data_IF_065559547831
#
_entry.id   IF_065559547831
#
_cell.length_a   1.000
_cell.length_b   1.000
_cell.length_c   1.000
_cell.angle_alpha   90.00
_cell.angle_beta   90.00
_cell.angle_gamma   90.00
#
_symmetry.space_group_name_H-M   'P 1'
#
loop_
_entity.id
_entity.type
_entity.pdbx_description
1 polymer ?
#
# COMPACT_ATOMS: atom_id res chain seq x y z
N UNK A 1 65.90 -16.82 36.57
CA UNK A 1 64.67 -16.69 37.41
C UNK A 1 63.85 -15.33 36.89
N UNK A 2 64.48 -14.24 37.15
CA UNK A 2 63.88 -13.12 36.85
C UNK A 2 63.54 -13.12 35.47
N UNK A 3 63.98 -13.33 34.26
CA UNK A 3 63.83 -13.51 32.43
C UNK A 3 62.55 -14.47 32.55
N UNK A 4 62.27 -15.80 33.06
CA UNK A 4 60.96 -16.37 33.03
C UNK A 4 59.69 -15.87 33.54
N UNK A 5 59.84 -15.22 34.64
CA UNK A 5 58.63 -14.37 35.60
C UNK A 5 58.19 -13.38 33.87
N UNK A 6 59.35 -12.29 33.71
CA UNK A 6 59.05 -11.44 32.79
C UNK A 6 57.94 -12.00 31.72
N UNK A 7 58.18 -13.06 31.31
CA UNK A 7 57.78 -14.06 29.99
C UNK A 7 56.65 -14.28 30.57
N UNK A 8 56.63 -14.73 31.68
CA UNK A 8 54.70 -15.47 32.33
C UNK A 8 54.30 -14.09 32.33
N UNK A 9 54.94 -12.89 32.65
CA UNK A 9 53.85 -11.23 32.52
C UNK A 9 53.53 -10.79 31.44
N UNK A 10 54.38 -11.23 30.62
CA UNK A 10 54.18 -10.77 28.74
C UNK A 10 52.81 -11.48 28.50
N UNK A 11 53.05 -12.44 28.47
CA UNK A 11 51.97 -14.37 28.05
C UNK A 11 50.67 -13.80 28.72
N UNK A 12 50.79 -13.56 30.05
CA UNK A 12 49.25 -12.83 30.57
C UNK A 12 48.64 -11.71 30.63
N UNK A 13 49.63 -10.82 30.15
CA UNK A 13 49.06 -8.91 29.16
C UNK A 13 48.57 -9.37 28.23
N UNK A 14 49.02 -10.35 27.35
CA UNK A 14 48.61 -10.76 26.28
C UNK A 14 46.55 -11.32 26.16
N UNK A 15 46.52 -11.81 26.78
CA UNK A 15 44.95 -12.42 27.40
C UNK A 15 43.74 -11.54 27.62
N UNK A 16 44.18 -9.88 27.89
CA UNK A 16 43.50 -9.17 28.19
C UNK A 16 43.14 -7.84 27.11
N UNK A 17 43.70 -8.07 26.16
CA UNK A 17 43.84 -7.28 24.88
C UNK A 17 42.37 -7.74 23.65
N UNK A 18 41.94 -8.66 23.82
CA UNK A 18 40.73 -9.10 22.71
C UNK A 18 39.85 -8.53 23.34
N UNK A 19 39.27 -7.22 23.47
CA UNK A 19 37.88 -6.88 23.81
C UNK A 19 36.74 -7.36 22.96
N UNK A 20 35.90 -7.84 23.45
CA UNK A 20 34.37 -8.38 23.60
C UNK A 20 34.25 -7.37 22.22
N UNK A 21 33.99 -8.74 20.79
CA UNK A 21 32.88 -8.58 19.70
C UNK A 21 32.17 -9.60 19.84
N UNK A 22 31.69 -10.33 20.49
CA UNK A 22 31.09 -11.36 20.44
C UNK A 22 29.96 -12.00 21.32
N UNK A 23 29.61 -10.61 22.58
CA UNK A 23 28.30 -10.70 23.68
C UNK A 23 27.15 -9.80 23.13
N UNK A 24 26.81 -9.96 22.36
CA UNK A 24 24.98 -9.22 22.02
C UNK A 24 24.66 -10.31 21.19
N UNK A 25 24.17 -11.74 21.77
CA UNK A 25 23.32 -12.53 21.39
C UNK A 25 21.81 -11.75 22.05
N UNK A 26 21.25 -11.42 20.93
CA UNK A 26 19.59 -10.56 21.26
C UNK A 26 19.22 -11.79 22.21
N UNK A 27 18.61 -11.29 23.79
CA UNK A 27 18.56 -12.27 24.73
C UNK A 27 16.96 -12.81 24.09
N UNK A 28 16.72 -13.18 23.02
CA UNK A 28 15.43 -14.51 22.81
C UNK A 28 15.22 -15.61 23.40
N UNK A 29 16.24 -15.97 24.33
CA UNK A 29 16.36 -16.98 25.30
C UNK A 29 15.83 -16.42 26.94
N UNK A 30 15.38 -15.31 27.59
CA UNK A 30 15.24 -15.57 28.72
C UNK A 30 13.92 -14.76 28.47
N UNK A 31 13.14 -15.24 28.17
CA UNK A 31 11.56 -15.21 27.91
C UNK A 31 10.87 -16.64 27.98
N UNK A 32 11.00 -16.88 29.44
CA UNK A 32 10.34 -18.58 29.88
C UNK A 32 9.00 -18.10 28.82
N UNK A 33 8.49 -18.59 27.95
CA UNK A 33 7.27 -19.25 28.03
C UNK A 33 6.37 -19.72 29.00
N UNK A 34 5.04 -18.65 29.62
CA UNK A 34 4.18 -19.36 30.44
C UNK A 34 3.77 -21.28 30.38
N UNK A 35 4.08 -21.87 31.03
CA UNK A 35 3.36 -23.16 31.09
C UNK A 35 2.11 -22.94 31.39
N UNK A 36 1.38 -23.59 30.42
CA UNK A 36 -0.13 -23.51 30.35
C UNK A 36 -0.21 -25.16 30.87
N UNK A 37 -0.91 -25.38 32.05
CA UNK A 37 -1.12 -27.16 31.95
C UNK A 37 -1.43 -27.89 31.29
N UNK A 38 -0.66 -29.08 31.11
CA UNK A 38 -0.55 -29.84 29.57
C UNK A 38 -1.73 -31.08 29.86
N UNK A 39 -2.37 -30.72 30.66
CA UNK A 39 -3.99 -31.69 30.60
C UNK A 39 -5.07 -30.79 30.13
N UNK A 40 -5.16 -29.04 29.27
CA UNK A 40 -6.06 -28.57 28.76
C UNK A 40 -6.04 -27.93 26.86
N UNK A 41 -4.57 -28.80 25.93
CA UNK A 41 -4.35 -28.35 25.00
C UNK A 41 -4.34 -30.20 24.35
N UNK A 42 -4.53 -31.56 24.95
CA UNK A 42 -4.86 -32.38 24.61
C UNK A 42 -5.92 -32.88 23.45
N UNK A 43 -6.21 -32.76 22.68
CA UNK A 43 -7.05 -33.36 21.48
C UNK A 43 -8.55 -32.30 21.59
N UNK A 44 -8.14 -31.55 21.25
CA UNK A 44 -9.34 -30.66 20.20
C UNK A 44 -9.05 -30.07 19.11
N UNK A 45 -10.10 -30.29 18.23
CA UNK A 45 -9.65 -30.18 16.54
C UNK A 45 -9.87 -28.72 16.94
N UNK A 46 -11.00 -27.68 17.33
CA UNK A 46 -11.05 -26.11 17.46
C UNK A 46 -11.20 -26.23 19.04
N UNK A 47 -10.72 -25.30 19.20
CA UNK A 47 -10.85 -24.20 20.74
C UNK A 47 -12.23 -23.39 20.82
N UNK A 48 -12.89 -23.52 21.61
CA UNK A 48 -14.20 -22.66 22.00
C UNK A 48 -13.86 -21.46 22.00
N UNK A 49 -14.10 -20.08 22.12
CA UNK A 49 -14.13 -18.70 21.92
C UNK A 49 -13.21 -18.73 23.55
N UNK A 50 -13.73 -19.03 24.73
CA UNK A 50 -13.58 -18.59 25.87
C UNK A 50 -12.16 -19.67 26.53
N UNK A 51 -11.81 -20.76 25.62
CA UNK A 51 -10.73 -21.61 25.46
C UNK A 51 -9.20 -20.60 24.54
N UNK A 52 -9.23 -19.83 23.32
CA UNK A 52 -8.76 -19.34 22.46
C UNK A 52 -8.74 -18.09 23.45
N UNK A 53 -8.95 -16.99 24.08
CA UNK A 53 -9.42 -16.02 24.28
C UNK A 53 -8.36 -16.31 25.58
N UNK A 54 -7.96 -17.50 26.48
CA UNK A 54 -7.52 -17.51 27.12
C UNK A 54 -5.82 -18.35 27.03
N UNK A 55 -6.03 -18.74 25.55
CA UNK A 55 -4.54 -18.86 25.06
C UNK A 55 -3.99 -17.62 24.30
N UNK A 56 -4.93 -16.73 23.64
CA UNK A 56 -4.18 -15.63 23.63
C UNK A 56 -3.84 -14.57 24.58
N UNK A 57 -4.61 -14.40 25.52
CA UNK A 57 -3.58 -13.91 26.64
C UNK A 57 -2.84 -14.17 27.15
N UNK A 58 -1.92 -15.60 27.18
CA UNK A 58 -1.09 -16.31 27.36
C UNK A 58 0.00 -15.41 26.31
N UNK A 59 0.27 -14.96 25.52
CA UNK A 59 1.04 -14.52 24.88
C UNK A 59 1.05 -13.75 24.26
N UNK A 60 0.35 -12.76 25.39
CA UNK A 60 -0.27 -11.04 25.08
C UNK A 60 1.42 -9.94 25.40
N UNK A 61 2.10 -9.47 24.42
CA UNK A 61 2.81 -8.03 25.11
C UNK A 61 2.09 -7.35 26.73
N UNK A 62 3.33 -6.80 27.15
CA UNK A 62 2.60 -6.42 27.87
C UNK A 62 2.32 -4.91 27.94
N UNK A 63 0.61 -4.37 28.57
CA UNK A 63 0.69 -3.47 28.27
C UNK A 63 -0.77 -3.36 27.04
N UNK A 64 -0.54 -4.46 26.19
CA UNK A 64 -1.32 -4.77 24.89
C UNK A 64 -2.48 -5.21 25.25
N UNK A 65 -3.89 -4.55 24.44
CA UNK A 65 -5.13 -5.32 24.16
C UNK A 65 -5.49 -5.75 22.98
N UNK A 66 -6.08 -6.88 22.56
CA UNK A 66 -6.75 -6.99 21.64
C UNK A 66 -7.15 -5.30 21.33
N UNK A 67 -7.06 -5.20 19.94
CA UNK A 67 -7.74 -4.01 18.80
C UNK A 67 -9.52 -4.29 18.69
N UNK A 68 -9.64 -3.58 18.95
CA UNK A 68 -11.17 -3.77 19.36
C UNK A 68 -11.96 -4.33 18.50
N UNK A 69 -12.91 -5.26 18.37
CA UNK A 69 -13.85 -5.81 16.98
C UNK A 69 -14.70 -4.52 17.16
N UNK A 70 -14.60 -4.20 15.75
CA UNK A 70 -15.86 -3.37 15.24
C UNK A 70 -16.81 -4.13 14.79
N UNK A 71 -18.30 -4.63 15.04
CA UNK A 71 -19.25 -5.06 14.90
C UNK A 71 -19.95 -4.27 13.52
N UNK A 72 -19.77 -3.33 13.19
CA UNK A 72 -20.20 -2.49 12.02
C UNK A 72 -19.45 -2.65 10.81
N UNK A 73 -18.10 -3.12 11.11
CA UNK A 73 -17.17 -2.81 9.53
C UNK A 73 -16.79 -4.46 9.83
N UNK A 74 -17.32 -5.60 9.82
CA UNK A 74 -16.87 -7.00 9.92
C UNK A 74 -15.10 -7.23 10.48
N UNK A 75 -15.20 -6.37 11.46
CA UNK A 75 -13.64 -6.77 11.83
C UNK A 75 -13.27 -7.19 13.18
N UNK A 76 -12.73 -8.65 12.87
CA UNK A 76 -12.47 -9.35 13.46
C UNK A 76 -10.41 -8.93 14.14
N UNK A 77 -10.81 -9.44 15.47
CA UNK A 77 -8.87 -8.90 16.03
C UNK A 77 -8.61 -10.72 16.06
N UNK A 78 -8.77 -11.30 15.76
CA UNK A 78 -8.61 -12.79 15.84
C UNK A 78 -8.79 -13.59 14.63
N UNK A 79 -7.62 -13.87 13.60
CA UNK A 79 -8.18 -14.34 12.24
C UNK A 79 -7.42 -15.91 12.11
N UNK A 80 -8.19 -16.67 11.88
CA UNK A 80 -7.89 -18.28 11.66
C UNK A 80 -7.81 -18.14 10.33
N UNK A 81 -6.48 -18.76 9.79
CA UNK A 81 -5.49 -18.07 8.60
C UNK A 81 -3.94 -19.10 8.67
N UNK A 82 -4.48 -19.52 7.21
CA UNK A 82 -2.63 -20.71 7.09
C UNK A 82 -1.67 -19.70 6.66
N UNK A 83 -0.54 -19.33 6.86
CA UNK A 83 0.03 -18.28 6.68
C UNK A 83 1.44 -18.85 6.28
N UNK A 84 1.50 -19.60 6.14
CA UNK A 84 3.00 -20.19 6.18
C UNK A 84 2.39 -22.00 5.04
N UNK A 85 1.56 -21.63 4.33
CA UNK A 85 1.07 -22.26 3.23
C UNK A 85 0.96 -23.89 3.97
N UNK A 86 1.50 -24.37 4.71
CA UNK A 86 1.26 -25.64 5.41
C UNK A 86 0.05 -26.43 5.57
N UNK A 87 -1.05 -25.86 5.18
CA UNK A 87 -2.73 -26.17 5.08
C UNK A 87 -2.65 -26.80 6.81
N UNK A 88 -2.73 -25.78 7.60
CA UNK A 88 -3.12 -25.95 9.13
C UNK A 88 -3.08 -24.20 9.39
N UNK A 89 -4.29 -23.62 10.19
CA UNK A 89 -4.32 -22.31 10.14
C UNK A 89 -3.69 -22.14 11.60
N UNK A 90 -2.52 -20.96 11.62
CA UNK A 90 -2.61 -20.40 12.41
C UNK A 90 -3.77 -19.21 12.88
N UNK A 91 -3.20 -18.36 14.04
CA UNK A 91 -4.03 -17.42 14.80
C UNK A 91 -3.20 -16.29 14.44
N UNK A 92 -3.59 -15.12 14.14
CA UNK A 92 -3.13 -13.83 13.25
C UNK A 92 -3.89 -12.80 14.40
N UNK A 93 -3.44 -12.29 15.59
CA UNK A 93 -4.06 -11.71 16.39
C UNK A 93 -3.53 -10.48 16.68
N UNK A 94 -4.14 -8.92 16.74
CA UNK A 94 -4.40 -7.77 15.84
C UNK A 94 -4.32 -7.35 17.47
N UNK A 95 -3.53 -6.36 17.84
CA UNK A 95 -3.26 -5.76 19.62
C UNK A 95 -3.01 -4.53 19.14
N UNK A 96 -3.23 -3.47 19.95
CA UNK A 96 -2.79 -2.55 20.39
C UNK A 96 -2.70 -1.86 21.89
N UNK A 97 -1.21 -1.52 21.96
CA UNK A 97 -1.07 -0.36 23.00
C UNK A 97 -1.81 0.02 23.87
N UNK A 98 -2.12 -0.07 25.37
CA UNK A 98 -3.05 0.44 25.56
C UNK A 98 -3.09 1.96 26.12
N UNK A 99 -1.77 2.51 25.94
CA UNK A 99 -0.97 3.52 26.71
C UNK A 99 -0.23 4.44 25.74
N UNK A 100 0.03 3.54 24.48
CA UNK A 100 0.94 4.31 23.92
C UNK A 100 0.09 4.01 21.64
N UNK A 101 0.05 5.00 20.63
CA UNK A 101 0.18 4.86 19.64
C UNK A 101 0.66 3.38 18.86
N UNK A 102 0.99 2.56 19.42
CA UNK A 102 1.52 1.24 18.80
C UNK A 102 0.44 0.05 19.11
N UNK A 103 0.36 -0.45 17.39
CA UNK A 103 -0.28 -1.46 16.87
C UNK A 103 0.22 -2.22 16.45
N UNK A 104 -0.44 -3.58 16.06
CA UNK A 104 0.95 -4.56 15.83
C UNK A 104 -0.05 -5.86 15.58
N UNK A 105 0.40 -6.70 15.53
CA UNK A 105 -0.19 -8.98 15.44
C UNK A 105 0.77 -9.25 16.12
N UNK A 106 0.65 -10.70 16.36
CA UNK A 106 1.36 -11.41 17.06
C UNK A 106 0.80 -12.87 16.26
N UNK A 107 1.64 -13.78 15.89
CA UNK A 107 1.06 -14.92 15.28
C UNK A 107 1.13 -16.44 16.39
N UNK A 108 0.25 -17.23 16.28
CA UNK A 108 0.34 -18.03 17.14
C UNK A 108 0.12 -19.44 16.56
N UNK A 109 0.98 -20.08 16.89
CA UNK A 109 0.90 -22.00 15.65
C UNK A 109 0.82 -23.20 16.43
N UNK A 110 0.15 -24.18 16.53
CA UNK A 110 0.26 -25.21 17.09
C UNK A 110 1.42 -26.50 15.97
N UNK A 111 2.08 -26.70 16.95
CA UNK A 111 2.72 -27.45 16.58
C UNK A 111 2.63 -28.80 17.54
N UNK A 112 2.58 -30.35 17.43
CA UNK A 112 2.16 -31.29 17.93
C UNK A 112 1.36 -30.72 19.16
N UNK A 113 0.53 -30.35 19.22
CA UNK A 113 -0.37 -30.18 20.19
C UNK A 113 0.07 -29.07 20.95
N UNK A 114 1.11 -28.39 20.81
CA UNK A 114 1.37 -26.87 21.59
C UNK A 114 1.13 -26.22 21.19
N UNK A 115 0.76 -24.99 21.19
CA UNK A 115 0.53 -23.52 20.72
C UNK A 115 2.13 -22.62 21.21
N UNK A 116 2.57 -22.15 20.33
CA UNK A 116 3.38 -21.35 20.68
C UNK A 116 3.47 -19.95 19.69
N UNK A 117 3.70 -18.81 20.25
CA UNK A 117 3.96 -17.13 19.78
C UNK A 117 5.48 -17.72 18.23
N UNK A 118 4.90 -17.49 17.28
CA UNK A 118 6.36 -18.10 16.09
C UNK A 118 6.19 -16.53 15.73
N UNK A 119 5.68 -15.49 15.54
CA UNK A 119 5.90 -14.18 15.23
C UNK A 119 5.07 -13.04 15.82
N UNK A 120 5.55 -11.56 15.90
CA UNK A 120 5.23 -10.55 16.72
C UNK A 120 5.90 -9.73 15.41
N UNK A 121 4.97 -8.48 15.21
CA UNK A 121 5.35 -7.00 14.88
C UNK A 121 4.68 -6.20 14.96
N UNK A 122 5.46 -4.83 15.58
CA UNK A 122 4.47 -3.81 16.28
C UNK A 122 5.19 -2.68 15.26
N UNK A 123 4.20 -1.76 15.62
CA UNK A 123 4.62 -0.27 14.87
C UNK A 123 3.87 0.78 15.95
N UNK A 124 4.08 1.84 15.15
CA UNK A 124 3.68 3.19 15.18
C UNK A 124 2.12 3.22 14.13
N UNK A 125 1.24 3.55 15.29
CA UNK A 125 -0.17 3.53 14.67
C UNK A 125 -1.28 3.65 15.51
N UNK A 126 -2.65 3.88 14.77
CA UNK A 126 -3.55 3.86 15.84
C UNK A 126 -4.84 2.94 15.09
N UNK A 127 -4.55 2.08 14.53
CA UNK A 127 -5.03 0.52 14.18
C UNK A 127 -4.72 -0.02 13.01
N UNK A 128 -5.53 -1.31 13.06
CA UNK A 128 -5.30 -2.25 11.96
C UNK A 128 -6.41 -1.65 10.84
N UNK A 129 -5.87 -1.38 9.80
CA UNK A 129 -7.00 -1.36 8.87
C UNK A 129 -7.89 -2.20 7.61
N UNK A 130 -6.60 -3.37 7.21
CA UNK A 130 -6.39 -4.30 6.61
C UNK A 130 -5.56 -5.62 6.76
N UNK A 131 -6.35 -6.49 6.93
CA UNK A 131 -5.59 -7.91 7.22
C UNK A 131 -6.18 -8.79 6.03
N UNK A 132 -5.11 -9.38 5.33
CA UNK A 132 -5.47 -10.18 4.27
C UNK A 132 -4.79 -11.07 3.88
N UNK A 133 -4.72 -12.86 4.05
CA UNK A 133 -3.92 -13.33 3.06
C UNK A 133 -4.18 -13.61 1.87
N UNK A 134 -3.17 -13.68 0.97
CA UNK A 134 -2.78 -13.67 -0.48
C UNK A 134 -2.27 -14.98 -0.64
N UNK A 135 -2.82 -16.02 -1.28
CA UNK A 135 -2.21 -16.75 -1.98
C UNK A 135 -1.69 -16.82 -3.35
N UNK A 136 -0.41 -16.28 -3.31
CA UNK A 136 0.15 -16.02 -4.33
C UNK A 136 1.22 -17.23 -5.84
N UNK A 137 2.24 -17.11 -5.78
CA UNK A 137 3.13 -17.96 -6.93
C UNK A 137 3.02 -19.17 -6.85
N UNK A 138 1.97 -19.67 -6.06
CA UNK A 138 1.95 -21.61 -5.63
C UNK A 138 1.25 -21.49 -4.08
N UNK A 139 0.67 -22.64 -3.89
CA UNK A 139 -0.06 -23.20 -2.66
C UNK A 139 0.49 -22.73 -1.61
N UNK A 140 1.90 -23.21 -1.60
CA UNK A 140 3.06 -22.52 -0.53
C UNK A 140 3.64 -20.75 -0.57
N UNK A 141 3.19 -20.23 -1.41
CA UNK A 141 3.66 -18.99 -1.32
C UNK A 141 2.28 -18.00 -0.65
N UNK A 142 1.68 -17.92 0.48
CA UNK A 142 0.87 -17.21 1.44
C UNK A 142 1.68 -16.16 1.94
N UNK A 143 1.43 -14.67 1.67
CA UNK A 143 1.71 -13.46 2.04
C UNK A 143 0.38 -12.72 2.96
N UNK A 144 0.77 -12.33 3.70
CA UNK A 144 -0.30 -11.53 4.96
C UNK A 144 0.34 -10.03 4.45
N UNK A 145 -1.00 -9.25 3.89
CA UNK A 145 -0.98 -8.10 3.61
C UNK A 145 -1.50 -7.45 5.12
N UNK A 146 -1.16 -6.72 5.51
CA UNK A 146 -1.26 -5.84 6.81
C UNK A 146 -1.29 -4.34 6.26
N UNK A 147 -2.39 -3.49 6.49
CA UNK A 147 -2.56 -1.87 6.49
C UNK A 147 -2.61 -1.88 7.67
N UNK A 148 -1.93 -0.43 8.85
CA UNK A 148 -1.23 -0.05 9.47
C UNK A 148 -1.73 1.73 9.38
N UNK A 149 -2.85 1.63 10.40
CA UNK A 149 -4.04 2.87 10.35
C UNK A 149 -3.25 3.73 10.96
N UNK A 150 -2.13 5.17 10.09
CA UNK A 150 -1.44 6.32 10.77
C UNK A 150 -2.19 7.07 11.46
N UNK A 151 -3.35 7.38 10.85
CA UNK A 151 -4.17 8.86 10.95
C UNK A 151 -5.67 8.30 11.00
N UNK A 152 -6.45 9.14 12.03
CA UNK A 152 -8.13 8.75 11.76
C UNK A 152 -8.70 9.61 10.41
N UNK A 153 -7.71 9.71 9.27
CA UNK A 153 -8.28 10.11 8.05
C UNK A 153 -8.27 9.21 6.75
N UNK A 154 -7.79 8.06 7.30
CA UNK A 154 -7.89 7.23 6.86
C UNK A 154 -6.68 6.36 6.01
N UNK A 155 -5.03 7.20 6.36
CA UNK A 155 -4.55 6.73 5.51
C UNK A 155 -3.69 5.60 6.41
N UNK A 156 -3.28 4.40 5.57
CA UNK A 156 -2.24 3.49 6.03
C UNK A 156 -1.09 3.02 5.20
N UNK A 157 0.02 2.64 6.20
CA UNK A 157 1.02 2.01 5.33
C UNK A 157 0.57 0.62 5.01
N UNK A 158 1.25 0.04 3.89
CA UNK A 158 0.89 -1.46 3.96
C UNK A 158 1.83 -2.17 3.74
N UNK A 159 2.10 -2.73 4.24
CA UNK A 159 3.18 -4.27 4.53
C UNK A 159 2.88 -5.59 3.81
N UNK A 160 3.31 -6.21 3.09
CA UNK A 160 3.27 -7.48 2.85
C UNK A 160 4.36 -8.66 3.43
N UNK A 161 3.61 -8.98 4.09
CA UNK A 161 4.60 -10.63 5.07
C UNK A 161 4.95 -11.58 4.58
N UNK A 162 5.89 -11.67 4.49
CA UNK A 162 6.13 -13.65 3.87
C UNK A 162 6.74 -14.07 4.93
N UNK A 163 6.46 -15.45 5.22
CA UNK A 163 6.51 -16.38 6.57
C UNK A 163 7.88 -17.16 6.07
N UNK A 164 9.16 -17.06 6.13
CA UNK A 164 9.88 -18.29 5.66
C UNK A 164 9.41 -19.77 6.77
N UNK A 165 10.22 -20.26 6.33
CA UNK A 165 9.99 -22.20 7.28
C UNK A 165 10.58 -21.57 8.67
N UNK A 166 11.52 -20.23 8.82
CA UNK A 166 12.16 -20.07 10.43
C UNK A 166 11.05 -19.09 11.16
N UNK A 167 10.13 -18.68 10.28
CA UNK A 167 9.10 -17.72 10.95
C UNK A 167 10.13 -16.15 10.94
N UNK A 168 11.25 -15.87 10.53
CA UNK A 168 12.08 -14.77 10.17
C UNK A 168 11.11 -13.96 9.54
N UNK A 169 10.37 -13.18 9.94
CA UNK A 169 9.33 -12.20 8.89
C UNK A 169 9.66 -11.41 8.43
N UNK A 170 10.04 -11.63 6.91
CA UNK A 170 10.42 -10.72 6.18
C UNK A 170 9.33 -9.99 5.48
N UNK A 171 8.96 -8.30 5.13
CA UNK A 171 7.95 -7.96 4.74
C UNK A 171 8.62 -6.58 4.08
N UNK A 172 7.70 -6.37 2.76
CA UNK A 172 8.16 -5.39 1.36
C UNK A 172 7.09 -4.32 2.05
N UNK A 173 7.73 -2.86 2.14
CA UNK A 173 6.64 -2.08 2.72
C UNK A 173 6.11 -1.67 1.07
N UNK A 174 4.83 -1.67 0.98
CA UNK A 174 4.06 -1.45 -0.35
C UNK A 174 3.89 0.39 -0.27
N UNK A 175 4.13 1.15 0.48
CA UNK A 175 4.18 2.59 0.81
C UNK A 175 2.88 3.08 1.71
N UNK A 176 2.36 4.02 1.67
CA UNK A 176 1.23 5.02 2.06
C UNK A 176 0.33 5.38 1.56
N UNK A 177 -0.74 4.69 1.43
CA UNK A 177 -1.60 4.88 0.73
C UNK A 177 -3.21 4.82 1.80
N UNK A 178 -4.22 5.59 0.86
CA UNK A 178 -5.27 5.74 1.46
C UNK A 178 -6.35 4.33 1.60
N UNK A 179 -5.95 3.42 0.47
CA UNK A 179 -6.48 2.53 0.38
C UNK A 179 -5.70 1.20 -0.86
N UNK A 180 -5.38 0.44 -0.39
CA UNK A 180 -4.93 -1.00 -1.36
C UNK A 180 -5.74 -2.02 -1.47
N UNK A 181 -6.26 -1.94 -2.31
CA UNK A 181 -7.13 -3.85 -2.75
C UNK A 181 -6.52 -4.72 -3.22
N UNK A 182 -6.51 -5.48 -3.34
CA UNK A 182 -6.33 -6.94 -4.12
C UNK A 182 -7.68 -7.12 -5.28
N UNK A 183 -6.81 -7.16 -6.66
CA UNK A 183 -7.51 -6.95 -7.73
C UNK A 183 -7.75 -8.72 -7.89
N UNK A 184 -6.50 -9.58 -8.19
CA UNK A 184 -6.33 -10.56 -8.51
C UNK A 184 -4.58 -10.95 -7.92
N UNK A 185 -4.60 -12.35 -7.81
CA UNK A 185 -3.43 -13.24 -7.69
C UNK A 185 -3.24 -14.19 -8.40
N UNK A 186 -1.73 -14.39 -9.22
CA UNK A 186 -1.93 -15.01 -9.71
C UNK A 186 -0.44 -16.49 -9.23
N UNK A 187 -0.10 -17.11 -10.15
CA UNK A 187 1.38 -17.75 -9.88
C UNK A 187 1.78 -17.20 -10.51
N UNK A 188 2.28 -16.07 -10.67
CA UNK A 188 3.52 -14.73 -11.05
C UNK A 188 3.58 -13.23 -10.76
N UNK A 189 2.12 -12.92 -9.93
CA UNK A 189 1.67 -11.75 -9.89
C UNK A 189 0.88 -11.58 -8.96
N UNK A 190 0.68 -10.58 -7.92
CA UNK A 190 -0.01 -9.98 -7.19
C UNK A 190 -0.54 -8.52 -7.49
N UNK A 191 -2.10 -8.17 -8.18
CA UNK A 191 -2.38 -6.80 -8.73
C UNK A 191 -3.09 -6.39 -7.74
N UNK A 192 -2.63 -5.24 -7.43
CA UNK A 192 -3.46 -3.96 -6.62
C UNK A 192 -4.12 -2.93 -7.45
N UNK A 193 -4.97 -2.57 -6.56
CA UNK A 193 -4.93 -1.01 -7.15
C UNK A 193 -5.17 -0.37 -5.87
N UNK A 194 -4.12 1.08 -5.79
CA UNK A 194 -3.99 1.76 -4.65
C UNK A 194 -4.51 3.44 -4.72
N UNK A 195 -4.68 3.96 -4.11
CA UNK A 195 -6.09 4.96 -3.70
C UNK A 195 -4.66 5.91 -2.96
N UNK A 196 -4.70 7.05 -3.22
CA UNK A 196 -4.19 8.46 -2.37
C UNK A 196 -5.61 8.97 -2.10
N UNK A 197 -6.11 9.53 -0.85
CA UNK A 197 -7.24 10.40 -0.71
C UNK A 197 -6.56 11.43 0.55
N UNK A 198 -6.97 12.37 0.30
CA UNK A 198 -6.98 13.41 1.42
C UNK A 198 -8.37 14.10 1.67
N UNK A 199 -9.36 14.32 3.08
CA UNK A 199 -10.54 14.84 3.20
C UNK A 199 -11.26 14.43 2.16
N UNK A 200 -11.33 13.12 2.36
CA UNK A 200 -12.38 12.45 1.20
C UNK A 200 -12.32 12.72 -0.47
N UNK A 201 -11.53 13.36 -0.79
CA UNK A 201 -10.95 13.62 -2.26
C UNK A 201 -9.42 12.41 -2.68
N UNK A 202 -10.35 11.82 -3.13
CA UNK A 202 -9.06 11.03 -3.90
C UNK A 202 -7.93 11.71 -4.63
N UNK A 203 -7.04 11.33 -4.24
CA UNK A 203 -5.79 12.55 -5.54
C UNK A 203 -5.09 11.46 -6.28
N UNK A 204 -5.17 10.23 -6.59
CA UNK A 204 -4.33 9.38 -6.88
C UNK A 204 -5.16 8.03 -6.78
N UNK A 205 -4.97 7.44 -8.38
CA UNK A 205 -5.14 5.54 -8.38
C UNK A 205 -4.84 5.17 -9.57
N UNK A 206 -4.21 4.40 -9.00
CA UNK A 206 -2.97 3.25 -10.13
C UNK A 206 -3.27 1.78 -9.82
N UNK A 207 -3.09 1.13 -10.86
CA UNK A 207 -3.00 -0.88 -10.75
C UNK A 207 -1.80 -0.76 -10.77
N UNK A 208 -1.48 -2.01 -10.29
CA UNK A 208 0.16 -2.18 -10.03
C UNK A 208 0.41 -3.79 -9.83
N UNK A 209 0.99 -4.68 -10.82
CA UNK A 209 1.38 -5.44 -10.35
C UNK A 209 2.79 -6.29 -9.60
N UNK A 210 2.58 -6.58 -8.67
CA UNK A 210 4.06 -7.38 -7.95
C UNK A 210 4.12 -8.39 -7.96
N UNK A 211 5.78 -9.06 -8.84
CA UNK A 211 6.13 -10.35 -9.07
C UNK A 211 7.08 -10.80 -7.67
N UNK A 212 7.13 -10.12 -6.70
CA UNK A 212 7.39 -10.55 -6.00
C UNK A 212 9.09 -9.69 -5.49
N UNK A 213 9.42 -9.09 -6.64
CA UNK A 213 10.61 -7.86 -6.92
C UNK A 213 10.63 -7.35 -6.87
N UNK A 214 9.56 -6.59 -7.69
CA UNK A 214 9.40 -5.03 -8.10
C UNK A 214 7.86 -4.99 -8.70
N UNK A 215 7.55 -3.83 -8.42
CA UNK A 215 6.25 -3.43 -8.90
C UNK A 215 6.68 -3.15 -10.49
N UNK A 216 4.94 -3.39 -11.37
CA UNK A 216 5.17 -3.20 -12.28
C UNK A 216 3.82 -2.65 -12.69
N UNK A 217 3.76 -1.26 -13.84
CA UNK A 217 2.47 -0.74 -14.21
C UNK A 217 1.41 -1.56 -15.21
N UNK A 218 0.30 -1.90 -14.12
CA UNK A 218 -0.66 -2.87 -15.02
C UNK A 218 -2.21 -2.06 -15.48
N UNK A 219 -2.16 -2.22 -17.00
CA UNK A 219 -3.31 -1.14 -17.53
C UNK A 219 -4.38 -2.08 -17.37
N UNK A 220 -4.92 -3.56 -17.16
CA UNK A 220 -5.88 -3.72 -17.47
C UNK A 220 -6.95 -3.60 -16.70
N UNK A 221 -7.93 -3.58 -17.88
CA UNK A 221 -9.33 -3.14 -17.57
C UNK A 221 -10.13 -3.64 -16.95
N UNK A 222 -9.67 -5.00 -16.67
CA UNK A 222 -10.81 -5.53 -15.53
C UNK A 222 -10.82 -5.06 -13.92
N UNK A 223 -9.50 -4.44 -14.01
CA UNK A 223 -9.14 -3.97 -12.62
C UNK A 223 -9.61 -2.49 -12.36
N UNK A 224 -10.18 -2.41 -13.22
CA UNK A 224 -11.19 -0.44 -12.92
C UNK A 224 -12.09 -1.19 -13.00
N UNK A 225 -13.06 -2.37 -13.57
CA UNK A 225 -14.83 -2.46 -13.42
C UNK A 225 -14.92 -2.37 -12.14
N UNK A 226 -14.24 -2.83 -11.62
CA UNK A 226 -14.78 -3.13 -9.59
C UNK A 226 -15.09 -1.54 -9.27
N UNK A 227 -13.93 -0.24 -9.95
CA UNK A 227 -13.85 0.69 -9.39
C UNK A 227 -14.62 1.43 -10.00
N UNK A 228 -15.44 1.37 -10.93
CA UNK A 228 -16.24 1.58 -11.94
C UNK A 228 -17.86 1.49 -11.31
N UNK A 229 -17.87 0.21 -10.57
CA UNK A 229 -18.78 -0.64 -10.05
C UNK A 229 -19.15 0.40 -8.51
N UNK A 230 -17.99 1.19 -7.84
CA UNK A 230 -18.00 0.82 -6.48
C UNK A 230 -18.18 2.87 -6.75
N UNK A 231 -17.59 3.42 -7.41
CA UNK A 231 -17.80 4.92 -7.69
C UNK A 231 -19.44 5.41 -8.25
N UNK A 232 -19.65 4.39 -9.04
CA UNK A 232 -21.07 4.30 -9.35
C UNK A 232 -21.93 4.48 -8.16
N UNK A 233 -21.72 3.24 -7.30
CA UNK A 233 -22.87 2.98 -6.30
C UNK A 233 -22.70 4.43 -5.36
N UNK A 234 -21.54 5.02 -5.02
CA UNK A 234 -21.42 6.09 -4.52
C UNK A 234 -21.99 7.36 -4.62
N UNK A 235 -22.36 7.50 -6.16
CA UNK A 235 -22.57 8.48 -6.90
C UNK A 235 -24.24 8.38 -6.75
N UNK A 236 -24.72 6.77 -6.84
CA UNK A 236 -25.89 6.90 -6.81
C UNK A 236 -26.68 7.39 -5.00
N UNK A 237 -25.77 7.16 -4.03
CA UNK A 237 -26.29 7.49 -2.76
C UNK A 237 -26.23 9.12 -2.54
N UNK A 238 -25.12 9.26 -3.27
CA UNK A 238 -25.11 11.36 -3.50
C UNK A 238 -24.27 11.39 -4.74
N UNK A 239 -24.94 12.43 -5.47
CA UNK A 239 -24.56 12.54 -6.37
C UNK A 239 -23.75 14.23 -6.43
N UNK A 240 -23.74 14.63 -5.49
CA UNK A 240 -22.89 15.64 -4.87
C UNK A 240 -21.24 15.47 -5.07
N UNK A 241 -21.08 14.24 -4.60
CA UNK A 241 -19.78 14.06 -4.10
C UNK A 241 -18.73 13.83 -5.79
N UNK A 242 -18.42 14.93 -5.45
CA UNK A 242 -17.10 15.84 -6.68
C UNK A 242 -15.91 14.63 -7.12
N UNK A 243 -15.10 14.01 -6.16
CA UNK A 243 -14.32 13.16 -5.74
C UNK A 243 -14.89 12.11 -6.55
N UNK A 244 -16.10 11.52 -5.77
CA UNK A 244 -16.52 9.98 -6.84
C UNK A 244 -17.06 10.84 -8.52
N UNK A 245 -17.12 11.17 -8.78
CA UNK A 245 -17.18 11.59 -10.06
C UNK A 245 -16.03 11.77 -10.93
N UNK A 246 -14.64 12.48 -10.46
CA UNK A 246 -13.70 12.29 -11.20
C UNK A 246 -13.15 10.97 -11.27
N UNK A 247 -13.28 10.15 -10.15
CA UNK A 247 -12.72 8.45 -10.32
C UNK A 247 -13.75 7.47 -11.18
N UNK A 248 -14.57 7.80 -10.71
CA UNK A 248 -15.88 7.12 -11.96
C UNK A 248 -15.15 7.20 -13.72
N UNK A 249 -15.38 8.76 -13.70
CA UNK A 249 -14.80 8.97 -14.73
C UNK A 249 -13.56 8.57 -15.46
N UNK A 250 -12.34 8.51 -14.65
CA UNK A 250 -11.26 8.53 -14.40
C UNK A 250 -11.00 6.78 -14.82
N UNK A 251 -11.48 6.04 -13.58
CA UNK A 251 -11.38 4.30 -13.96
C UNK A 251 -12.40 3.82 -15.29
N UNK A 252 -13.31 4.59 -15.78
CA UNK A 252 -13.90 3.92 -16.87
C UNK A 252 -12.67 4.60 -18.29
N UNK A 253 -11.94 5.89 -18.25
CA UNK A 253 -10.72 6.37 -18.90
C UNK A 253 -10.09 5.01 -18.76
N UNK A 254 -9.72 4.58 -17.77
CA UNK A 254 -8.47 3.44 -17.65
C UNK A 254 -8.91 2.29 -18.02
N UNK A 255 -10.25 1.61 -18.38
CA UNK A 255 -10.95 0.49 -18.39
C UNK A 255 -11.30 0.58 -19.89
N UNK A 256 -10.28 1.64 -20.67
CA UNK A 256 -10.71 2.42 -22.36
C UNK A 256 -11.97 2.42 -22.69
N UNK A 257 -13.05 2.20 -22.01
CA UNK A 257 -14.79 2.98 -22.13
C UNK A 257 -14.59 4.72 -22.10
N UNK A 258 -13.99 4.93 -23.50
CA UNK A 258 -13.80 6.49 -23.59
C UNK A 258 -14.71 6.99 -24.20
N UNK A 259 -15.83 6.51 -24.51
CA UNK A 259 -17.03 7.34 -25.51
C UNK A 259 -17.88 7.34 -23.87
N UNK A 260 -18.16 6.66 -23.32
CA UNK A 260 -18.65 6.36 -21.93
C UNK A 260 -17.81 7.57 -20.89
N UNK A 261 -16.64 7.72 -21.12
CA UNK A 261 -15.61 8.37 -19.55
C UNK A 261 -16.18 10.27 -20.13
N UNK A 262 -16.15 10.34 -21.87
CA UNK A 262 -16.38 11.55 -22.08
C UNK A 262 -17.92 11.73 -21.94
N UNK A 263 -19.14 11.09 -22.45
CA UNK A 263 -20.67 11.14 -21.30
C UNK A 263 -20.31 11.63 -20.22
N UNK A 264 -20.04 11.24 -19.73
CA UNK A 264 -19.84 11.30 -18.35
C UNK A 264 -18.91 12.48 -17.75
N UNK A 265 -18.43 13.06 -18.51
CA UNK A 265 -17.67 14.01 -18.03
C UNK A 265 -18.18 15.40 -18.60
N UNK A 266 -18.87 15.05 -20.08
CA UNK A 266 -19.47 16.39 -20.38
C UNK A 266 -20.52 16.33 -19.36
N UNK A 267 -21.40 15.18 -18.69
CA UNK A 267 -22.72 15.61 -18.07
C UNK A 267 -22.71 16.27 -16.96
N UNK A 268 -21.13 15.78 -16.19
CA UNK A 268 -20.69 15.94 -15.13
C UNK A 268 -20.28 18.14 -14.91
N UNK A 269 -19.91 17.97 -16.29
CA UNK A 269 -18.97 19.60 -16.55
C UNK A 269 -20.77 20.48 -16.82
N UNK A 270 -21.82 20.02 -16.72
CA UNK A 270 -23.05 20.56 -17.25
C UNK A 270 -23.90 20.83 -16.12
N UNK A 271 -23.51 19.84 -14.93
CA UNK A 271 -24.72 19.75 -14.09
C UNK A 271 -24.88 21.33 -13.00
N UNK A 272 -25.73 20.93 -12.46
CA UNK A 272 -25.45 22.29 -11.32
C UNK A 272 -24.68 21.50 -10.05
N UNK A 273 -23.60 22.29 -9.72
CA UNK A 273 -22.71 22.19 -8.47
C UNK A 273 -23.16 22.80 -7.50
N UNK A 274 -23.88 22.88 -7.52
CA UNK A 274 -24.01 23.89 -5.99
C UNK A 274 -24.76 23.20 -4.78
N UNK A 275 -24.78 21.98 -4.60
CA UNK A 275 -24.64 21.32 -3.30
C UNK A 275 -23.86 20.40 -3.44
N UNK A 276 -22.22 20.26 -4.38
CA UNK A 276 -21.10 19.34 -4.50
C UNK A 276 -20.64 19.46 -2.80
N UNK A 277 -20.23 18.35 -2.45
CA UNK A 277 -19.08 18.03 -1.36
C UNK A 277 -17.93 18.03 -1.87
N UNK A 278 -17.01 18.83 -1.07
CA UNK A 278 -15.66 18.73 -1.12
C UNK A 278 -15.16 18.75 -2.58
N UNK A 279 -14.91 20.03 -3.41
CA UNK A 279 -14.96 20.57 -4.43
C UNK A 279 -13.29 19.78 -4.71
N UNK A 280 -13.21 19.29 -6.00
CA UNK A 280 -12.30 19.03 -7.00
C UNK A 280 -11.65 20.10 -7.65
N UNK A 281 -10.47 20.51 -8.10
CA UNK A 281 -10.65 21.84 -9.07
C UNK A 281 -11.02 21.17 -10.24
N UNK A 282 -11.65 22.20 -11.47
CA UNK A 282 -12.35 22.40 -12.66
C UNK A 282 -11.03 21.91 -13.75
N UNK A 283 -9.39 22.54 -13.32
CA UNK A 283 -8.53 21.78 -13.87
C UNK A 283 -8.51 20.33 -14.22
N UNK A 284 -8.17 20.03 -13.07
CA UNK A 284 -8.28 18.27 -13.03
C UNK A 284 -9.44 17.52 -14.10
N UNK A 285 -10.68 17.96 -14.14
CA UNK A 285 -11.56 17.48 -14.96
C UNK A 285 -11.17 17.81 -16.05
N UNK A 286 -10.52 18.72 -16.49
CA UNK A 286 -10.48 19.36 -17.53
C UNK A 286 -9.26 18.75 -18.11
N UNK A 287 -8.53 18.28 -17.97
CA UNK A 287 -6.99 17.76 -18.24
C UNK A 287 -7.43 15.75 -18.14
N UNK A 288 -8.04 15.39 -17.72
CA UNK A 288 -9.17 14.14 -17.64
C UNK A 288 -9.64 14.27 -19.13
N UNK A 289 -10.36 15.25 -19.41
CA UNK A 289 -11.18 15.66 -20.51
C UNK A 289 -10.10 15.42 -21.91
N UNK A 290 -9.31 16.01 -22.03
CA UNK A 290 -7.93 16.11 -22.80
C UNK A 290 -7.92 15.28 -23.42
N UNK A 291 -7.54 14.22 -21.74
CA UNK A 291 -6.63 12.47 -22.35
C UNK A 291 -8.02 11.78 -23.01
N UNK A 292 -9.15 12.28 -22.66
CA UNK A 292 -10.16 11.02 -23.26
C UNK A 292 -10.92 11.23 -24.59
N UNK A 293 -10.59 13.11 -24.87
CA UNK A 293 -10.53 13.57 -26.46
C UNK A 293 -8.97 13.07 -27.43
N UNK A 294 -8.24 13.08 -26.68
CA UNK A 294 -7.07 12.33 -27.72
C UNK A 294 -7.22 10.73 -28.02
N UNK A 295 -7.96 10.02 -26.73
CA UNK A 295 -7.84 8.56 -26.69
C UNK A 295 -9.25 8.64 -28.47
N UNK A 296 -9.95 9.74 -28.62
CA UNK A 296 -11.23 9.66 -29.30
C UNK A 296 -10.99 9.84 -30.17
N UNK A 297 -9.71 10.28 -31.03
CA UNK A 297 -9.03 11.09 -31.96
C UNK A 297 -9.30 12.57 -32.25
N UNK A 298 -9.98 13.16 -30.82
CA UNK A 298 -10.54 14.69 -30.88
C UNK A 298 -9.06 15.42 -30.16
N UNK A 299 -7.67 15.31 -30.91
CA UNK A 299 -6.59 15.90 -30.05
C UNK A 299 -6.72 17.27 -30.50
N UNK A 300 -7.37 18.34 -31.04
CA UNK A 300 -7.14 19.80 -31.89
C UNK A 300 -7.84 20.13 -30.49
N UNK A 301 -9.56 19.49 -30.02
CA UNK A 301 -10.12 19.69 -28.99
C UNK A 301 -9.26 19.96 -27.63
N UNK A 302 -8.90 18.61 -27.30
CA UNK A 302 -7.83 18.46 -26.16
C UNK A 302 -6.38 19.36 -26.06
N UNK A 303 -6.19 20.13 -27.47
CA UNK A 303 -5.35 20.71 -27.47
C UNK A 303 -5.55 22.55 -26.55
N UNK A 304 -6.77 22.68 -27.63
CA UNK A 304 -7.11 24.04 -26.44
C UNK A 304 -7.78 24.11 -25.19
N UNK A 305 -7.75 23.14 -24.73
CA UNK A 305 -7.55 22.68 -22.96
C UNK A 305 -6.42 22.77 -22.63
N UNK A 306 -5.69 21.76 -23.12
CA UNK A 306 -3.71 22.65 -22.73
C UNK A 306 -3.58 23.96 -22.47
N UNK A 307 -3.95 24.49 -24.04
CA UNK A 307 -3.04 26.25 -24.27
C UNK A 307 -3.58 26.93 -23.00
N UNK A 308 -5.08 26.63 -22.34
CA UNK A 308 -5.90 27.43 -22.16
C UNK A 308 -4.43 27.59 -20.56
N UNK A 309 -4.52 26.99 -19.90
CA UNK A 309 -3.67 26.47 -18.53
C UNK A 309 -2.16 25.95 -18.57
N UNK A 310 -1.92 26.06 -19.92
CA UNK A 310 -0.13 25.95 -20.08
C UNK A 310 0.89 27.05 -19.57
N UNK A 311 0.35 28.64 -19.36
CA UNK A 311 0.63 29.48 -18.43
C UNK A 311 1.13 28.86 -17.27
N UNK A 312 0.18 28.65 -16.59
CA UNK A 312 0.06 27.97 -15.09
C UNK A 312 1.41 26.86 -15.25
N UNK A 313 2.05 26.24 -15.65
CA UNK A 313 2.93 25.30 -15.38
C UNK A 313 4.47 26.03 -16.01
N UNK A 314 4.35 27.13 -17.01
CA UNK A 314 5.24 27.36 -17.25
C UNK A 314 6.45 27.91 -16.40
N UNK A 315 6.43 28.08 -15.60
CA UNK A 315 7.23 28.51 -14.48
C UNK A 315 8.38 27.39 -13.86
N UNK A 316 9.49 27.65 -13.66
CA UNK A 316 10.26 26.60 -13.52
C UNK A 316 10.70 25.92 -11.70
N UNK A 317 9.94 26.57 -11.19
CA UNK A 317 9.67 26.34 -10.07
C UNK A 317 8.30 25.63 -9.41
N UNK A 318 7.27 25.52 -10.35
CA UNK A 318 5.62 24.77 -9.85
C UNK A 318 5.74 23.43 -9.89
N UNK A 319 5.64 23.05 -8.42
CA UNK A 319 5.62 21.25 -8.42
C UNK A 319 3.71 21.16 -8.62
N UNK A 320 2.97 22.48 -7.62
CA UNK A 320 1.69 22.08 -7.67
C UNK A 320 1.07 23.54 -8.12
N UNK A 321 -0.02 23.06 -8.77
CA UNK A 321 -0.41 24.60 -9.04
C UNK A 321 -1.97 24.03 -8.93
N UNK A 322 -3.03 24.83 -8.31
CA UNK A 322 -4.89 24.46 -7.96
C UNK A 322 -5.07 22.94 -7.79
N UNK A 323 -4.48 22.24 -6.84
CA UNK A 323 -4.24 21.02 -6.63
C UNK A 323 -4.02 20.16 -7.55
N UNK A 324 -3.02 20.79 -8.86
CA UNK A 324 -2.87 19.66 -10.21
C UNK A 324 -1.34 19.80 -9.76
N UNK A 325 -0.73 18.37 -9.85
CA UNK A 325 0.69 18.51 -10.17
C UNK A 325 1.33 18.54 -11.45
N UNK A 326 2.55 19.04 -11.33
CA UNK A 326 3.33 19.65 -12.84
C UNK A 326 3.43 18.65 -13.24
N UNK A 327 3.77 17.40 -12.84
CA UNK A 327 3.60 16.27 -13.82
C UNK A 327 2.67 15.52 -14.47
N UNK A 328 1.40 16.22 -13.79
CA UNK A 328 0.27 15.49 -14.41
C UNK A 328 -0.11 16.03 -15.49
N UNK A 329 -0.08 17.62 -15.57
CA UNK A 329 -0.44 18.69 -16.44
C UNK A 329 0.63 18.17 -17.54
N UNK A 330 2.04 18.13 -17.33
CA UNK A 330 3.33 18.12 -18.18
C UNK A 330 2.65 16.38 -19.24
N UNK A 331 2.37 15.33 -18.37
CA UNK A 331 2.37 13.90 -18.60
C UNK A 331 0.98 14.14 -19.65
N UNK A 332 -0.07 14.86 -19.41
CA UNK A 332 -1.22 15.28 -20.37
C UNK A 332 -0.91 15.64 -21.35
N UNK A 333 -0.54 17.26 -21.27
CA UNK A 333 0.39 17.62 -22.74
C UNK A 333 1.17 16.99 -23.45
N UNK A 334 2.01 15.83 -23.07
CA UNK A 334 2.50 14.95 -24.06
C UNK A 334 1.44 14.16 -24.52
N UNK A 335 0.37 13.49 -23.92
CA UNK A 335 -0.67 12.60 -24.57
C UNK A 335 -1.19 13.30 -25.58
N UNK A 336 -1.44 14.53 -25.42
CA UNK A 336 -2.32 15.60 -26.48
C UNK A 336 -1.35 15.92 -27.46
N UNK A 337 0.02 15.81 -27.37
CA UNK A 337 0.88 16.39 -28.68
C UNK A 337 1.35 14.72 -29.52
N UNK A 338 1.26 14.16 -28.82
CA UNK A 338 1.27 12.33 -29.18
C UNK A 338 0.08 11.95 -30.21
N UNK A 339 -1.09 12.59 -29.77
CA UNK A 339 -2.41 12.81 -30.71
C UNK A 339 -2.42 12.97 -31.55
N UNK A 340 -1.57 14.32 -31.53
CA UNK A 340 -1.40 15.54 -32.30
C UNK A 340 -0.41 14.89 -33.83
N UNK A 341 0.14 14.17 -33.52
CA UNK A 341 1.80 13.62 -34.23
C UNK A 341 2.72 14.17 -33.69
N UNK A 342 2.93 15.40 -33.18
CA UNK A 342 3.76 16.31 -32.86
C UNK A 342 4.65 15.69 -31.82
N UNK A 343 5.63 14.63 -32.58
CA UNK A 343 6.83 14.03 -31.58
C UNK A 343 7.29 14.41 -30.99
N UNK A 344 7.80 15.52 -31.40
CA UNK A 344 9.05 16.19 -30.75
C UNK A 344 8.34 17.26 -29.07
N UNK A 345 7.08 17.77 -29.81
CA UNK A 345 6.54 18.47 -28.60
C UNK A 345 5.86 17.47 -27.30
N UNK A 346 5.68 16.20 -28.12
CA UNK A 346 5.21 14.97 -27.13
C UNK A 346 6.60 14.69 -26.49
N UNK A 347 7.36 14.70 -26.61
CA UNK A 347 8.71 14.06 -25.87
C UNK A 347 9.34 15.07 -25.08
N UNK A 348 9.50 16.42 -25.12
CA UNK A 348 9.92 18.01 -24.30
C UNK A 348 8.64 17.46 -23.46
N UNK A 349 7.22 17.39 -23.37
CA UNK A 349 6.47 17.44 -22.41
C UNK A 349 6.52 15.67 -21.54
N UNK A 350 7.14 15.29 -21.95
CA UNK A 350 7.13 13.78 -21.24
C UNK A 350 8.31 14.10 -20.59
N UNK A 351 9.54 14.28 -20.87
CA UNK A 351 10.60 14.75 -19.92
C UNK A 351 10.31 15.57 -19.00
N UNK A 352 9.59 16.52 -19.46
CA UNK A 352 9.00 17.66 -18.19
C UNK A 352 8.34 16.95 -17.44
N UNK A 353 7.18 15.90 -17.75
CA UNK A 353 6.42 15.22 -16.64
C UNK A 353 7.22 14.30 -15.55
N UNK A 354 8.51 13.66 -16.04
CA UNK A 354 9.27 12.87 -15.10
C UNK A 354 10.53 13.90 -14.78
N UNK A 355 10.96 14.90 -14.95
CA UNK A 355 11.83 16.16 -14.01
C UNK A 355 10.60 16.71 -12.88
N UNK A 356 9.55 16.79 -13.23
CA UNK A 356 8.72 17.36 -11.79
C UNK A 356 8.63 16.28 -10.62
N UNK A 357 8.13 14.95 -11.53
CA UNK A 357 7.77 14.02 -10.72
C UNK A 357 8.95 13.83 -9.70
N UNK A 358 9.90 13.63 -10.34
CA UNK A 358 11.69 13.41 -9.46
C UNK A 358 11.52 14.23 -8.02
N UNK A 359 10.77 15.73 -8.66
CA UNK A 359 11.34 16.74 -7.85
C UNK A 359 9.83 16.86 -6.89
N UNK A 360 9.02 16.30 -6.72
CA UNK A 360 7.83 16.23 -6.52
C UNK A 360 7.55 15.77 -4.99
N UNK A 361 8.74 14.36 -4.94
CA UNK A 361 8.57 13.40 -3.84
C UNK A 361 9.98 13.14 -3.00
N UNK A 362 9.76 13.02 -1.71
CA UNK A 362 11.04 13.32 -0.76
C UNK A 362 11.08 11.76 -0.96
N UNK A 363 12.58 11.11 -0.90
CA UNK A 363 13.24 9.84 -0.79
C UNK A 363 13.34 9.27 0.18
N UNK A 364 11.89 9.33 1.35
CA UNK A 364 11.73 8.85 2.22
C UNK A 364 10.63 8.02 2.74
N UNK A 365 9.90 7.92 1.38
CA UNK A 365 8.62 7.43 1.60
C UNK A 365 8.70 6.11 -0.07
N UNK A 366 9.77 5.22 0.29
CA UNK A 366 10.10 4.01 -0.65
C UNK A 366 9.10 3.47 -1.58
N UNK A 367 7.92 3.11 -0.66
CA UNK A 367 7.25 2.04 -1.57
C UNK A 367 5.94 2.89 -2.15
N UNK A 368 5.93 4.03 -2.13
CA UNK A 368 4.63 4.94 -2.94
C UNK A 368 5.94 5.60 -3.50
N UNK A 369 6.74 5.78 -3.31
CA UNK A 369 7.78 6.46 -4.82
C UNK A 369 7.57 5.53 -6.09
N UNK A 370 8.24 4.13 -5.69
CA UNK A 370 8.53 3.27 -6.03
C UNK A 370 7.00 2.55 -7.28
N UNK A 371 6.14 2.81 -6.59
CA UNK A 371 4.51 2.52 -7.23
C UNK A 371 4.15 3.76 -8.16
N UNK A 372 4.14 5.03 -8.11
CA UNK A 372 4.07 6.12 -8.63
C UNK A 372 5.22 6.15 -9.96
N UNK A 373 6.77 6.70 -9.68
CA UNK A 373 7.53 5.93 -10.52
C UNK A 373 7.20 5.48 -11.66
N UNK A 374 7.30 3.68 -11.19
CA UNK A 374 6.68 3.18 -12.05
C UNK A 374 6.01 2.97 -13.30
N UNK A 375 4.64 3.61 -12.49
CA UNK A 375 3.66 4.18 -13.56
C UNK A 375 3.77 4.92 -14.21
N UNK A 376 4.13 6.11 -13.75
CA UNK A 376 4.25 7.07 -14.69
C UNK A 376 5.70 7.01 -15.64
N UNK A 377 6.29 6.41 -15.44
CA UNK A 377 7.27 5.63 -16.58
C UNK A 377 7.14 4.91 -17.66
N UNK A 378 6.36 3.65 -16.93
CA UNK A 378 5.69 3.21 -17.88
C UNK A 378 4.75 3.60 -18.78
N UNK A 379 3.41 4.58 -18.52
CA UNK A 379 2.55 4.98 -19.02
C UNK A 379 4.13 6.22 -20.30
N UNK A 380 4.73 7.01 -19.88
CA UNK A 380 5.67 7.60 -20.59
C UNK A 380 6.28 7.10 -21.66
N UNK A 381 6.79 5.93 -21.42
CA UNK A 381 7.51 4.40 -22.26
C UNK A 381 6.20 4.42 -23.13
N UNK A 382 5.41 3.64 -23.01
CA UNK A 382 4.15 3.43 -24.44
C UNK A 382 3.74 4.69 -24.73
N UNK A 383 3.56 5.68 -24.03
CA UNK A 383 3.49 6.97 -24.85
C UNK A 383 4.39 7.20 -25.79
N UNK A 384 6.11 6.70 -25.93
CA UNK A 384 6.69 7.18 -26.78
C UNK A 384 6.70 6.16 -28.16
N UNK A 385 6.02 4.74 -27.81
CA UNK A 385 6.43 3.96 -28.62
C UNK A 385 4.94 4.34 -29.81
#
# INVERSE_FOLDING_TARGET
MKKLILIIMIVMLMWTATGCSSLYEVPVNLMKTPKLNDNYIKNQKYLTDSELRVLIQSFMPEGYKLLEDNKSMEKQSIYDVDVDGDKKNEYVVLVRNSNKTNVGFFIVKNKYGKWAKVFEWMDEGIGIKTVKAIRGLNDKDVRLLVGNMINSKGTSEYYLFNFEENWDGYYVDLGTWSDLSIVQSTDESINFVVENRDESRILEMYSVSYDGDKFKYNSSADTYQNKINEYKSILEEYDGNESAWYYYIYAKFMAGRYEEALKNMNAYLERDKSRDSVKVNEMKFQLLKAMILSKLDRADEAKEIIDRYEESFKATDVLIDNNVSAYEFYYTAGVVNKALKNTKMANYNFNRALDRLEKTYDKKLAGYQEIVSEVMESLINDAKK
#
